data_IF_983274741632
#
_entry.id   IF_983274741632
#
_cell.length_a   1.000
_cell.length_b   1.000
_cell.length_c   1.000
_cell.angle_alpha   90.00
_cell.angle_beta   90.00
_cell.angle_gamma   90.00
#
_symmetry.space_group_name_H-M   'P 1'
#
loop_
_entity.id
_entity.type
_entity.pdbx_description
1 polymer ?
#
# COMPACT_ATOMS: atom_id res chain seq x y z
N UNK A 1 -2.14 -5.32 1.69
CA UNK A 1 -1.53 -4.21 1.21
C UNK A 1 -2.19 -2.76 1.80
N UNK A 2 -1.24 -2.44 2.61
CA UNK A 2 -1.70 -1.25 3.36
C UNK A 2 -0.71 0.04 2.25
N UNK A 3 -1.78 0.77 2.13
CA UNK A 3 -1.36 1.68 1.08
C UNK A 3 -1.49 3.24 1.79
N UNK A 4 -0.32 3.79 1.90
CA UNK A 4 0.01 5.45 2.76
C UNK A 4 0.72 6.35 1.77
N UNK A 5 0.11 7.63 2.06
CA UNK A 5 1.15 8.57 1.78
C UNK A 5 2.45 9.25 2.85
N UNK A 6 3.43 9.12 2.04
CA UNK A 6 4.31 9.79 3.08
C UNK A 6 4.11 11.34 3.83
N UNK A 7 3.19 12.31 3.16
CA UNK A 7 3.29 13.19 3.44
C UNK A 7 1.61 13.25 4.35
N UNK A 8 0.74 12.47 4.78
CA UNK A 8 -0.20 12.24 5.05
C UNK A 8 0.34 13.11 6.43
N UNK A 9 -0.48 14.31 6.86
CA UNK A 9 -0.81 15.02 7.60
C UNK A 9 -1.63 14.78 8.83
N UNK A 10 -2.88 14.30 8.32
CA UNK A 10 -3.83 13.79 8.89
C UNK A 10 -3.41 12.53 9.80
N UNK A 11 -3.24 11.30 9.26
CA UNK A 11 -2.94 10.15 9.45
C UNK A 11 -1.22 9.97 9.73
N UNK A 12 -0.35 10.63 10.44
CA UNK A 12 1.52 10.18 10.19
C UNK A 12 1.53 8.89 10.05
N UNK A 13 2.73 8.60 8.97
CA UNK A 13 2.99 7.29 8.44
C UNK A 13 4.07 6.37 9.71
N UNK A 14 4.01 6.60 10.30
CA UNK A 14 4.48 5.99 11.90
C UNK A 14 3.05 5.39 11.96
N UNK A 15 1.87 5.76 11.94
CA UNK A 15 0.31 4.62 12.15
C UNK A 15 0.52 3.29 11.43
N UNK A 16 0.89 3.68 9.70
CA UNK A 16 0.87 2.90 8.83
C UNK A 16 2.14 1.68 9.03
N UNK A 17 2.95 2.10 9.75
CA UNK A 17 4.30 1.51 10.31
C UNK A 17 3.35 0.36 11.36
N UNK A 18 3.32 0.85 12.48
CA UNK A 18 2.50 0.09 13.29
C UNK A 18 0.80 -0.63 13.34
N UNK A 19 0.71 0.02 12.27
CA UNK A 19 -0.73 -0.67 11.44
C UNK A 19 0.07 -2.15 10.95
N UNK A 20 0.77 -2.16 9.63
CA UNK A 20 1.90 -3.28 9.17
C UNK A 20 2.58 -4.24 10.42
N UNK A 21 3.06 -3.92 11.37
CA UNK A 21 4.01 -4.65 12.65
C UNK A 21 2.89 -5.00 13.13
N UNK A 22 1.34 -5.22 13.45
CA UNK A 22 0.68 -5.36 14.30
C UNK A 22 0.15 -7.06 13.58
N UNK A 23 0.46 -7.32 12.04
CA UNK A 23 0.08 -8.28 11.27
C UNK A 23 0.80 -9.56 11.70
N UNK A 24 0.49 -10.68 11.40
CA UNK A 24 1.39 -11.32 11.97
C UNK A 24 2.42 -11.70 11.08
N UNK A 25 4.03 -12.35 10.65
CA UNK A 25 5.11 -11.70 10.16
C UNK A 25 4.42 -12.35 8.64
N UNK A 26 5.03 -11.66 7.19
CA UNK A 26 4.61 -11.83 6.10
C UNK A 26 2.93 -12.21 5.93
N UNK A 27 2.25 -11.39 6.58
CA UNK A 27 0.48 -11.14 6.58
C UNK A 27 -0.03 -9.63 6.32
N UNK A 28 1.32 -8.57 6.24
CA UNK A 28 0.85 -7.55 5.96
C UNK A 28 1.97 -6.85 5.05
N UNK A 29 1.55 -5.94 3.68
CA UNK A 29 2.79 -5.61 2.89
C UNK A 29 2.48 -3.94 2.89
N UNK A 30 2.89 -3.26 2.83
CA UNK A 30 2.93 -1.70 3.19
C UNK A 30 3.86 -1.16 2.14
N UNK A 31 2.63 -0.45 1.07
CA UNK A 31 3.55 0.57 0.01
C UNK A 31 3.60 1.97 0.39
N UNK A 32 4.54 2.71 0.66
CA UNK A 32 4.67 4.16 0.75
C UNK A 32 4.66 4.79 -0.51
N UNK A 33 3.81 6.21 -0.56
CA UNK A 33 3.83 7.04 -1.79
C UNK A 33 4.71 7.93 -1.44
N UNK A 34 6.05 8.09 -1.95
CA UNK A 34 6.79 8.93 -1.96
C UNK A 34 5.82 10.55 -2.19
N UNK A 35 6.33 11.87 -1.17
CA UNK A 35 5.69 12.78 -1.97
C UNK A 35 4.21 12.67 -1.43
N UNK A 36 3.41 12.09 -1.63
CA UNK A 36 2.15 11.78 -1.72
C UNK A 36 1.46 12.24 -0.06
N UNK A 37 0.24 13.15 -0.23
CA UNK A 37 -0.47 13.10 0.74
C UNK A 37 -1.14 12.24 1.17
N UNK A 38 -2.38 12.62 2.10
CA UNK A 38 -3.49 11.77 2.59
C UNK A 38 -4.58 11.15 1.12
N UNK A 39 -4.30 12.04 0.03
CA UNK A 39 -5.25 11.76 -0.89
C UNK A 39 -4.75 11.61 -2.18
N UNK A 40 -3.58 11.44 -2.41
CA UNK A 40 -2.82 11.31 -3.63
C UNK A 40 -2.10 10.31 -3.90
N UNK A 41 -1.53 9.01 -3.02
CA UNK A 41 -1.55 8.00 -3.38
C UNK A 41 -1.71 7.52 -4.36
N UNK A 42 -2.55 7.22 -4.97
CA UNK A 42 -2.72 6.45 -6.49
C UNK A 42 -2.04 7.01 -7.45
N UNK A 43 -1.65 8.24 -7.23
CA UNK A 43 -0.47 9.44 -8.61
C UNK A 43 0.72 8.71 -8.20
N UNK A 44 0.82 8.35 -7.37
CA UNK A 44 2.43 7.48 -7.48
C UNK A 44 2.59 6.52 -8.68
N UNK A 45 3.63 7.02 -9.99
CA UNK A 45 3.62 5.96 -11.38
C UNK A 45 4.10 4.43 -10.79
N UNK A 46 4.16 4.27 -9.52
CA UNK A 46 4.40 2.51 -9.25
C UNK A 46 3.41 1.69 -8.32
N UNK A 47 2.09 2.52 -8.13
CA UNK A 47 1.22 2.31 -7.60
C UNK A 47 0.36 0.97 -8.61
N UNK A 48 0.64 1.48 -9.87
CA UNK A 48 -0.51 0.37 -10.69
C UNK A 48 0.26 -1.23 -10.50
N UNK A 49 1.45 -0.76 -10.64
CA UNK A 49 2.30 -1.89 -10.46
C UNK A 49 2.58 -2.71 -8.88
N UNK A 50 2.12 -2.00 -7.76
CA UNK A 50 2.09 -2.85 -6.64
C UNK A 50 0.86 -3.25 -6.73
N UNK A 51 -0.22 -2.43 -7.08
CA UNK A 51 -1.89 -3.27 -6.88
C UNK A 51 -1.61 -4.92 -8.04
N UNK A 52 -1.50 -4.60 -9.08
CA UNK A 52 -1.24 -5.59 -9.73
C UNK A 52 -0.19 -6.73 -9.11
N UNK A 53 1.26 -6.51 -8.49
CA UNK A 53 1.32 -7.10 -8.01
C UNK A 53 0.89 -8.19 -7.22
N UNK A 54 0.20 -7.21 -5.96
CA UNK A 54 -0.88 -8.06 -4.70
C UNK A 54 -1.63 -8.64 -5.08
N UNK A 55 -2.56 -8.13 -6.04
CA UNK A 55 -3.76 -8.84 -6.45
C UNK A 55 -3.20 -10.16 -7.37
N UNK A 56 -2.21 -10.25 -7.88
CA UNK A 56 -1.51 -11.22 -8.64
C UNK A 56 -1.27 -12.63 -7.48
N UNK A 57 -1.17 -12.16 -6.58
CA UNK A 57 -0.17 -12.88 -5.25
C UNK A 57 -1.06 -13.75 -4.61
N UNK A 58 -2.26 -12.79 -4.40
CA UNK A 58 -3.52 -12.77 -3.02
C UNK A 58 -4.71 -13.50 -4.39
N UNK A 59 -4.95 -13.32 -5.55
CA UNK A 59 -6.28 -13.33 -6.26
C UNK A 59 -6.19 -13.97 -7.76
N UNK A 60 -5.29 -15.06 -7.42
CA UNK A 60 -5.02 -15.75 -9.33
C UNK A 60 -5.88 -15.67 -10.08
N UNK A 61 -7.08 -15.85 -9.93
CA UNK A 61 -8.25 -16.08 -10.29
C UNK A 61 -9.38 -14.54 -11.09
N UNK A 62 -8.81 -13.30 -10.33
CA UNK A 62 -9.15 -12.26 -10.24
C UNK A 62 -9.00 -11.25 -11.54
N UNK A 63 -7.45 -12.58 -12.25
CA UNK A 63 -6.88 -11.61 -13.27
C UNK A 63 -6.77 -12.45 -14.42
N UNK A 64 -8.13 -13.04 -14.48
CA UNK A 64 -8.66 -13.63 -15.53
C UNK A 64 -8.94 -12.71 -16.73
N UNK A 65 -8.27 -12.55 -18.16
CA UNK A 65 -9.14 -11.65 -19.29
C UNK A 65 -10.60 -11.98 -19.39
#
# INVERSE_FOLDING_TARGET
LIIHGEKDTNFPLHHAWRLRDSFPAGRAELFVAIGSDHSSSSLDPRYPTAIRAFVSRHLPDAISP
#
